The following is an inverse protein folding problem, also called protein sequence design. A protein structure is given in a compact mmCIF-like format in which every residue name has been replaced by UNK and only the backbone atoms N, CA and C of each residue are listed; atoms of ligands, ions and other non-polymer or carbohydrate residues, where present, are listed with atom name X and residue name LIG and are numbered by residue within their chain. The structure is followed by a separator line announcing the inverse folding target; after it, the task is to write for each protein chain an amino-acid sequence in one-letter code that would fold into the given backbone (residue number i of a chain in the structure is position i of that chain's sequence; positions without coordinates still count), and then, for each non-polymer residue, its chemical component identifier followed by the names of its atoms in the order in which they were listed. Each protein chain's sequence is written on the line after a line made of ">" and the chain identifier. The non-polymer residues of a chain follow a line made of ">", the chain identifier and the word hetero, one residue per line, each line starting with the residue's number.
data_IF_702589386804
#
_entry.id   IF_702589386804
#
_cell.length_a   1.000
_cell.length_b   1.000
_cell.length_c   1.000
_cell.angle_alpha   90.00
_cell.angle_beta   90.00
_cell.angle_gamma   90.00
#
_symmetry.space_group_name_H-M   'P 1'
#
loop_
_entity.id
_entity.type
_entity.pdbx_description
1 polymer ?
#
# COMPACT_ATOMS: atom_id res chain seq x y z
N UNK A 1 -5.65 6.39 -0.52
CA UNK A 1 -6.11 4.53 0.23
C UNK A 1 -5.81 4.07 1.55
N UNK A 2 -4.54 4.60 2.30
CA UNK A 2 -4.24 4.36 3.38
C UNK A 2 -4.74 4.41 4.51
N UNK A 3 -5.49 5.65 4.35
CA UNK A 3 -6.73 6.19 5.42
C UNK A 3 -7.81 5.64 5.64
N UNK A 4 -8.57 5.52 4.24
CA UNK A 4 -9.83 5.12 3.72
C UNK A 4 -9.69 2.98 4.60
N UNK A 5 -8.81 2.58 4.12
CA UNK A 5 -8.51 1.25 4.63
C UNK A 5 -8.14 1.32 6.07
N UNK A 6 -7.35 1.80 6.50
CA UNK A 6 -7.00 2.14 8.00
C UNK A 6 -8.62 2.19 8.71
N UNK A 7 -9.34 3.50 8.19
CA UNK A 7 -10.30 3.66 8.99
C UNK A 7 -11.54 2.63 8.90
N UNK A 8 -11.35 1.80 7.99
CA UNK A 8 -12.47 0.67 7.72
C UNK A 8 -12.32 -0.28 8.70
N UNK A 9 -10.91 -0.21 8.42
CA UNK A 9 -10.50 -1.48 10.04
C UNK A 9 -9.96 -1.53 10.78
N UNK A 10 -10.97 0.07 11.82
CA UNK A 10 -9.85 1.10 12.51
C UNK A 10 -10.02 -0.28 13.76
N UNK A 11 -11.19 -1.12 14.39
CA UNK A 11 -11.36 -1.87 15.14
C UNK A 11 -10.21 -3.24 15.48
N UNK A 12 -9.73 -3.55 14.34
CA UNK A 12 -8.32 -4.03 13.93
C UNK A 12 -7.44 -3.62 13.95
N UNK A 13 -7.03 -2.62 13.59
CA UNK A 13 -5.90 -1.42 14.14
C UNK A 13 -5.36 -1.10 15.47
N UNK A 14 -6.63 -0.92 16.21
CA UNK A 14 -6.68 -0.33 17.33
C UNK A 14 -6.37 -1.84 18.59
N UNK A 15 -6.82 -2.79 17.90
CA UNK A 15 -6.56 -3.78 18.85
C UNK A 15 -4.79 -4.43 18.71
N UNK A 16 -4.70 -4.47 17.53
CA UNK A 16 -2.94 -4.78 17.41
C UNK A 16 -2.83 -3.38 18.05
N UNK A 17 -2.68 -2.54 17.80
CA UNK A 17 -1.68 -0.92 18.62
C UNK A 17 -1.87 -1.56 19.55
N UNK A 18 -2.93 -1.84 21.03
CA UNK A 18 -3.17 -2.34 21.87
C UNK A 18 -2.04 -3.27 22.50
N UNK A 19 -1.84 -4.49 21.95
CA UNK A 19 -1.61 -5.76 22.20
C UNK A 19 0.06 -5.52 21.71
N UNK A 20 0.39 -4.82 20.58
CA UNK A 20 1.70 -5.20 20.34
C UNK A 20 2.47 -3.90 20.89
N UNK A 21 2.11 -2.56 21.19
CA UNK A 21 2.92 -1.67 22.00
C UNK A 21 2.41 -1.87 23.58
N UNK A 22 1.73 -2.65 24.30
CA UNK A 22 1.25 -2.75 25.52
C UNK A 22 0.50 -1.42 25.78
N UNK A 23 -0.21 -1.35 25.26
CA UNK A 23 -0.96 0.13 25.51
C UNK A 23 -2.58 0.05 26.59
N UNK A 24 -2.97 0.55 27.40
CA UNK A 24 -4.13 0.37 27.55
C UNK A 24 -5.06 1.65 27.22
N UNK A 25 -5.00 2.62 26.84
CA UNK A 25 -4.93 3.49 25.95
C UNK A 25 -5.60 3.34 24.52
N UNK A 26 -6.84 3.56 24.11
CA UNK A 26 -7.26 3.35 22.82
C UNK A 26 -6.42 4.35 22.00
N UNK A 27 -6.20 3.55 20.50
CA UNK A 27 -5.52 4.78 19.52
C UNK A 27 -6.43 5.76 19.17
N UNK A 28 -6.12 6.46 18.64
CA UNK A 28 -6.98 8.31 18.24
C UNK A 28 -7.50 7.59 17.31
N UNK A 29 -8.79 8.12 17.42
CA UNK A 29 -9.65 7.90 16.26
C UNK A 29 -9.23 8.82 15.11
N UNK A 30 -8.38 9.61 14.68
CA UNK A 30 -7.60 9.98 13.51
C UNK A 30 -6.24 9.97 13.86
N UNK A 31 -5.87 8.74 13.65
CA UNK A 31 -4.14 8.99 13.71
C UNK A 31 -3.62 9.64 12.92
N UNK A 32 -2.40 10.60 13.49
CA UNK A 32 -1.03 11.07 12.00
C UNK A 32 -0.76 10.10 11.25
N UNK A 33 -0.86 10.71 10.32
CA UNK A 33 -0.22 9.55 8.92
C UNK A 33 0.72 8.58 9.08
N UNK A 34 1.82 9.58 9.84
CA UNK A 34 3.06 8.47 10.28
C UNK A 34 2.99 7.15 10.91
N UNK A 35 1.61 7.44 12.14
CA UNK A 35 2.02 6.41 12.97
C UNK A 35 0.53 5.47 12.16
N UNK A 36 -0.56 5.77 11.02
CA UNK A 36 -1.30 4.78 10.10
C UNK A 36 -0.08 4.32 9.56
N UNK A 37 1.05 4.95 8.72
CA UNK A 37 2.31 4.07 7.83
C UNK A 37 2.73 3.14 8.86
N UNK A 38 3.06 3.16 10.15
CA UNK A 38 4.02 2.38 10.50
C UNK A 38 3.14 0.90 11.12
N UNK A 39 1.26 1.17 11.57
CA UNK A 39 0.95 0.30 12.06
C UNK A 39 0.65 -0.66 10.64
N UNK A 40 0.26 0.15 9.00
CA UNK A 40 -0.08 -0.68 7.79
C UNK A 40 1.38 -1.55 7.78
N UNK A 41 2.35 -1.38 7.99
CA UNK A 41 3.88 -1.52 8.16
C UNK A 41 4.05 -2.97 8.63
N UNK A 42 3.85 -2.82 10.35
CA UNK A 42 4.35 -3.78 10.85
C UNK A 42 2.58 -4.89 11.03
N UNK A 43 1.75 -4.51 10.41
CA UNK A 43 0.73 -5.36 10.07
C UNK A 43 1.04 -6.37 9.09
N UNK A 44 1.68 -5.80 8.08
CA UNK A 44 1.79 -6.41 6.41
C UNK A 44 3.42 -7.14 6.80
N UNK A 45 4.11 -6.30 7.38
CA UNK A 45 5.62 -7.66 7.76
C UNK A 45 5.64 -8.55 8.96
N UNK A 46 4.30 -8.58 10.18
CA UNK A 46 4.00 -9.53 10.74
C UNK A 46 3.40 -10.53 10.03
N UNK A 47 2.29 -10.14 9.18
CA UNK A 47 1.67 -11.43 8.58
C UNK A 47 2.88 -12.40 7.27
N UNK A 48 3.70 -11.74 6.56
CA UNK A 48 4.46 -12.48 5.84
C UNK A 48 5.49 -13.49 6.49
N UNK A 49 5.66 -12.99 8.12
CA UNK A 49 6.02 -14.15 8.82
C UNK A 49 5.07 -15.18 9.37
N UNK A 50 3.78 -15.33 9.01
CA UNK A 50 3.43 -16.46 9.35
C UNK A 50 2.43 -16.58 8.49
N UNK A 51 2.28 -16.11 7.23
CA UNK A 51 0.97 -16.24 6.24
C UNK A 51 1.03 -18.12 5.86
N UNK A 52 2.04 -18.28 5.86
CA UNK A 52 2.57 -19.62 5.48
C UNK A 52 1.64 -20.48 6.53
N UNK A 53 1.75 -20.66 7.95
CA UNK A 53 1.25 -21.16 8.86
C UNK A 53 -0.01 -20.71 9.07
N UNK A 54 -0.96 -19.84 8.21
CA UNK A 54 -2.11 -19.29 8.51
C UNK A 54 -3.02 -20.16 7.68
N UNK A 55 -2.09 -20.02 6.11
CA UNK A 55 -2.87 -20.46 4.83
C UNK A 55 -2.67 -22.10 5.18
N UNK A 56 -2.02 -22.75 5.45
CA UNK A 56 -1.97 -24.24 5.38
C UNK A 56 -3.18 -24.53 6.61
N UNK A 57 -3.51 -24.24 7.13
CA UNK A 57 -4.30 -24.23 8.18
C UNK A 57 -5.39 -23.84 8.05
N UNK A 58 -5.97 -22.75 7.59
CA UNK A 58 -7.04 -21.77 7.45
C UNK A 58 -7.57 -21.87 5.65
N UNK A 59 -6.10 -21.70 4.97
CA UNK A 59 -6.24 -21.71 3.33
C UNK A 59 -7.32 -22.14 2.57
N UNK A 60 -8.52 -23.28 2.66
CA UNK A 60 -10.07 -23.68 2.68
C UNK A 60 -11.39 -23.21 3.15
N UNK A 61 -10.55 -22.04 4.27
CA UNK A 61 -12.04 -21.77 5.38
C UNK A 61 -12.72 -20.90 4.55
N UNK A 62 -14.05 -21.00 4.36
CA UNK A 62 -15.44 -20.18 3.99
C UNK A 62 -15.76 -19.51 5.08
N UNK A 63 -15.13 -19.15 6.34
CA UNK A 63 -15.18 -18.05 7.39
C UNK A 63 -15.52 -16.99 6.85
N UNK A 64 -16.50 -15.91 6.70
CA UNK A 64 -16.47 -14.53 6.43
C UNK A 64 -15.32 -13.74 7.23
N UNK A 65 -15.05 -13.93 8.45
CA UNK A 65 -14.56 -13.23 9.45
C UNK A 65 -12.44 -13.51 9.07
N UNK A 66 -12.71 -14.78 8.87
CA UNK A 66 -11.29 -15.59 7.82
C UNK A 66 -11.07 -14.92 6.86
N UNK A 67 -11.95 -14.43 5.75
CA UNK A 67 -11.73 -14.56 4.56
C UNK A 67 -11.63 -12.99 3.84
N UNK A 68 -12.39 -11.87 4.82
CA UNK A 68 -12.21 -11.08 5.44
C UNK A 68 -10.87 -10.61 5.84
N UNK A 69 -9.96 -10.58 7.12
CA UNK A 69 -9.09 -10.19 7.68
C UNK A 69 -7.67 -11.03 6.58
N UNK A 70 -8.02 -12.55 5.84
CA UNK A 70 -7.22 -12.64 4.96
C UNK A 70 -7.13 -11.65 3.99
N UNK A 71 -7.94 -11.27 3.24
CA UNK A 71 -8.05 -10.30 2.07
C UNK A 71 -7.28 -8.70 2.77
N UNK A 72 -7.35 -8.44 3.91
CA UNK A 72 -7.16 -7.17 4.39
C UNK A 72 -5.49 -7.15 4.43
N UNK A 73 -4.86 -8.49 5.14
CA UNK A 73 -3.68 -8.56 4.84
C UNK A 73 -2.86 -8.57 3.77
N UNK A 74 -3.25 -9.56 3.11
CA UNK A 74 -2.79 -9.95 1.95
C UNK A 74 -2.96 -9.21 0.67
N UNK A 75 -3.99 -8.14 0.36
CA UNK A 75 -3.95 -7.42 -0.46
C UNK A 75 -4.24 -6.09 -0.73
N UNK A 76 -5.22 -5.85 1.13
CA UNK A 76 -5.53 -4.10 0.86
C UNK A 76 -4.54 -3.54 1.47
N UNK A 77 -3.58 -4.15 2.44
CA UNK A 77 -2.33 -3.30 3.15
C UNK A 77 -1.55 -3.65 2.11
N UNK A 78 -1.24 -4.24 1.64
CA UNK A 78 0.02 -4.31 0.09
C UNK A 78 -0.29 -3.32 -0.03
N UNK A 79 -1.30 -2.89 -0.81
CA UNK A 79 -1.71 -2.03 -2.17
C UNK A 79 -1.87 -0.37 -1.25
N UNK A 80 -2.01 -0.32 -0.09
CA UNK A 80 -1.46 1.25 0.97
C UNK A 80 -0.07 1.63 1.08
N UNK A 81 1.00 0.30 0.68
CA UNK A 81 2.17 0.71 1.47
C UNK A 81 3.25 0.42 0.29
N UNK A 82 2.73 1.47 -0.75
CA UNK A 82 3.76 2.00 -1.87
C UNK A 82 4.48 0.78 -2.84
N UNK A 83 3.89 -0.47 -2.39
CA UNK A 83 4.49 -1.64 -2.99
C UNK A 83 4.50 -1.40 -4.65
N UNK A 84 3.88 -0.91 -5.12
CA UNK A 84 3.23 -1.16 -6.36
C UNK A 84 4.30 -0.13 -7.21
N UNK A 85 4.25 1.07 -6.32
CA UNK A 85 5.66 1.97 -6.73
C UNK A 85 7.38 1.18 -6.51
N UNK A 86 7.15 0.63 -5.64
CA UNK A 86 8.70 -0.05 -5.74
C UNK A 86 8.77 -1.56 -6.54
N UNK A 87 7.74 -2.28 -7.05
CA UNK A 87 8.00 -3.19 -8.41
C UNK A 87 7.80 -2.16 -9.67
N UNK A 88 7.10 -1.18 -9.59
CA UNK A 88 7.52 -0.28 -11.16
C UNK A 88 8.67 0.04 -11.01
N UNK A 89 9.31 0.78 -10.42
CA UNK A 89 10.65 1.14 -10.30
C UNK A 89 11.86 0.14 -10.03
N UNK A 90 11.74 -0.90 -9.90
CA UNK A 90 12.53 -2.10 -9.59
C UNK A 90 11.93 -2.90 -11.09
N UNK A 91 11.88 -2.81 -12.42
CA UNK A 91 11.02 -3.43 -13.22
C UNK A 91 10.43 -4.85 -12.76
N UNK A 92 9.47 -5.02 -12.35
CA UNK A 92 8.92 -6.26 -11.82
C UNK A 92 8.08 -6.05 -12.12
N UNK A 93 7.79 -6.48 -13.43
CA UNK A 93 6.51 -6.55 -14.61
C UNK A 93 5.78 -7.75 -13.85
N UNK A 94 6.05 -8.86 -14.04
CA UNK A 94 4.66 -9.61 -13.59
C UNK A 94 4.36 -9.11 -12.30
N UNK A 95 5.10 -9.17 -11.13
CA UNK A 95 4.45 -9.28 -10.08
C UNK A 95 3.85 -7.31 -9.85
N UNK A 96 3.92 -7.06 -10.93
CA UNK A 96 3.14 -5.78 -10.86
C UNK A 96 1.92 -5.40 -11.69
N UNK A 97 1.83 -6.42 -12.51
CA UNK A 97 0.59 -6.89 -13.11
C UNK A 97 -0.45 -7.71 -12.22
N UNK A 98 0.18 -8.57 -11.27
CA UNK A 98 -0.52 -9.56 -10.24
C UNK A 98 -1.05 -8.45 -9.31
N UNK A 99 -0.53 -7.18 -8.63
CA UNK A 99 -0.97 -6.43 -7.64
C UNK A 99 -1.92 -5.38 -8.21
N UNK A 100 -1.91 -4.96 -9.41
CA UNK A 100 -2.32 -4.42 -10.40
C UNK A 100 -4.05 -4.55 -10.83
N UNK A 101 -3.95 -6.46 -10.71
CA UNK A 101 -5.17 -7.35 -10.71
C UNK A 101 -6.04 -7.39 -9.57
N UNK A 102 -5.23 -7.30 -8.48
CA UNK A 102 -5.26 -7.43 -7.00
C UNK A 102 -6.23 -5.91 -6.48
N UNK A 103 -5.49 -4.65 -6.99
CA UNK A 103 -6.03 -3.51 -6.99
C UNK A 103 -7.48 -3.31 -7.81
N UNK A 104 -7.76 -3.50 -9.03
CA UNK A 104 -9.04 -3.63 -9.21
C UNK A 104 -9.65 -4.90 -9.11
N UNK A 105 -9.86 -5.77 -8.07
CA UNK A 105 -10.91 -6.41 -7.42
C UNK A 105 -10.86 -5.52 -5.89
N UNK A 106 -9.74 -4.73 -5.38
CA UNK A 106 -10.22 -3.47 -4.52
C UNK A 106 -11.01 -2.72 -4.61
N UNK A 107 -10.63 -1.65 -5.51
CA UNK A 107 -11.45 -0.90 -6.45
C UNK A 107 -12.73 -1.11 -6.08
N UNK A 108 -12.97 -2.19 -6.99
CA UNK A 108 -14.49 -2.42 -7.62
C UNK A 108 -14.88 -3.07 -5.79
N UNK A 109 -14.22 -3.57 -5.37
CA UNK A 109 -15.01 -3.64 -3.93
C UNK A 109 -15.35 -2.31 -3.02
N UNK A 110 -14.59 -1.45 -3.44
CA UNK A 110 -14.56 0.16 -2.85
C UNK A 110 -16.09 1.01 -3.58
N UNK A 111 -16.63 0.54 -4.65
CA UNK A 111 -17.06 0.94 -5.84
C UNK A 111 -16.39 2.51 -6.09
N UNK A 112 -15.11 2.26 -6.50
CA UNK A 112 -14.26 3.49 -6.93
C UNK A 112 -14.32 3.56 -8.30
N UNK A 113 -15.28 3.63 -8.98
CA UNK A 113 -15.55 3.24 -10.49
C UNK A 113 -15.18 4.14 -11.51
N UNK A 114 -13.81 5.24 -10.80
CA UNK A 114 -12.74 5.97 -11.74
C UNK A 114 -12.05 5.04 -12.13
N UNK A 115 -11.33 4.37 -10.87
CA UNK A 115 -10.07 3.67 -10.59
C UNK A 115 -10.19 2.35 -11.14
N UNK A 116 -11.34 1.49 -10.80
CA UNK A 116 -11.84 0.18 -11.77
C UNK A 116 -11.95 -0.19 -12.91
N UNK A 117 -12.31 1.14 -13.53
CA UNK A 117 -12.46 0.97 -15.24
C UNK A 117 -10.98 1.53 -15.72
N UNK A 118 -9.88 2.05 -15.12
CA UNK A 118 -8.76 2.56 -15.99
C UNK A 118 -7.76 1.13 -15.65
N UNK A 119 -7.58 0.61 -14.40
CA UNK A 119 -7.11 -0.36 -13.64
C UNK A 119 -7.29 -1.50 -14.88
N UNK A 120 -8.87 -1.45 -15.26
CA UNK A 120 -9.36 -2.85 -16.08
C UNK A 120 -9.20 -3.00 -17.41
N UNK A 121 -8.79 -1.48 -17.98
CA UNK A 121 -8.56 -1.46 -19.11
C UNK A 121 -6.89 -0.99 -19.76
N UNK A 122 -5.94 -1.07 -18.58
CA UNK A 122 -4.53 -1.76 -18.49
C UNK A 122 -4.31 -2.93 -18.87
N UNK A 123 -5.11 -3.41 -17.68
CA UNK A 123 -5.20 -5.03 -17.68
C UNK A 123 -5.28 -5.59 -19.12
N UNK A 124 -6.47 -5.14 -19.65
CA UNK A 124 -6.69 -5.76 -21.53
C UNK A 124 -5.93 -4.99 -21.86
N UNK A 125 -5.60 -4.42 -22.36
CA UNK A 125 -4.11 -3.58 -23.06
C UNK A 125 -2.87 -4.68 -22.77
N UNK A 126 -2.54 -5.03 -22.15
CA UNK A 126 -1.35 -5.64 -21.46
C UNK A 126 -1.87 -7.30 -22.25
N UNK A 127 -3.14 -7.94 -21.89
CA UNK A 127 -3.79 -8.91 -22.74
C UNK A 127 -3.67 -9.07 -23.63
N UNK A 128 -3.96 -7.94 -24.46
CA UNK A 128 -4.50 -7.99 -25.86
C UNK A 128 -2.61 -7.83 -26.36
N UNK A 129 -1.71 -6.72 -26.16
CA UNK A 129 -0.31 -7.04 -26.28
C UNK A 129 0.50 -7.92 -26.42
N UNK A 130 0.38 -8.81 -25.15
CA UNK A 130 0.79 -10.15 -25.24
C UNK A 130 0.62 -11.05 -26.54
N UNK A 131 -1.16 -10.89 -26.27
CA UNK A 131 -1.74 -11.86 -27.55
C UNK A 131 -0.78 -11.14 -28.92
N UNK A 132 -1.02 -10.14 -29.45
CA UNK A 132 -0.43 -9.81 -30.87
C UNK A 132 1.12 -10.13 -30.55
N UNK A 133 1.89 -9.87 -29.79
CA UNK A 133 3.30 -10.01 -29.43
C UNK A 133 3.84 -8.45 -29.69
N UNK A 134 3.05 -7.56 -29.00
CA UNK A 134 3.69 -5.96 -29.36
C UNK A 134 5.08 -6.05 -29.13
N UNK A 135 5.62 -5.42 -29.36
CA UNK A 135 6.84 -4.60 -29.44
C UNK A 135 6.98 -3.85 -27.70
N UNK A 136 6.28 -3.31 -27.42
CA UNK A 136 5.60 -2.96 -26.59
C UNK A 136 5.65 -3.45 -24.77
N UNK A 137 5.46 -4.50 -25.12
CA UNK A 137 5.67 -5.65 -24.28
C UNK A 137 6.64 -6.42 -23.46
N UNK A 138 8.33 -5.93 -24.52
CA UNK A 138 9.28 -6.83 -23.95
C UNK A 138 10.14 -5.21 -23.59
N UNK A 139 9.00 -3.98 -24.00
CA UNK A 139 10.17 -2.84 -23.43
C UNK A 139 9.10 -2.44 -21.60
N UNK A 140 8.18 -3.03 -21.73
CA UNK A 140 7.37 -2.83 -19.98
C UNK A 140 8.01 -3.97 -19.74
N UNK A 141 8.67 -5.20 -19.88
CA UNK A 141 8.71 -6.05 -19.05
C UNK A 141 10.31 -5.59 -18.66
N UNK A 142 11.43 -4.89 -19.64
CA UNK A 142 12.48 -4.33 -19.13
C UNK A 142 12.46 -3.02 -18.89
N UNK A 143 11.77 -2.47 -18.74
CA UNK A 143 11.69 -1.20 -18.96
C UNK A 143 10.46 -0.30 -18.08
N UNK A 144 10.06 -0.62 -17.26
CA UNK A 144 8.67 -0.15 -16.94
C UNK A 144 8.75 0.76 -15.80
N UNK A 145 9.84 0.94 -15.49
CA UNK A 145 10.10 2.45 -14.99
C UNK A 145 10.72 2.79 -15.37
N UNK A 146 10.61 3.10 -16.69
CA UNK A 146 10.65 4.82 -17.97
C UNK A 146 9.20 5.38 -17.65
N UNK A 147 8.54 4.53 -17.76
CA UNK A 147 7.03 5.18 -17.50
C UNK A 147 6.34 5.56 -16.40
N UNK A 148 7.44 6.30 -15.39
CA UNK A 148 7.25 7.07 -14.55
C UNK A 148 6.73 8.69 -14.89
N UNK A 149 5.50 9.08 -14.37
CA UNK A 149 5.25 10.23 -14.35
C UNK A 149 6.01 11.54 -13.74
N UNK A 150 6.99 10.59 -12.30
CA UNK A 150 7.85 11.63 -11.63
C UNK A 150 8.32 12.71 -11.92
N UNK A 151 9.26 12.44 -12.73
CA UNK A 151 10.25 13.14 -13.38
C UNK A 151 9.28 14.56 -13.75
N UNK A 152 8.72 14.05 -14.46
CA UNK A 152 7.35 15.29 -14.71
C UNK A 152 6.89 16.07 -13.94
N UNK A 153 5.66 15.28 -13.05
CA UNK A 153 5.32 16.29 -11.87
C UNK A 153 6.49 16.93 -10.55
N UNK A 154 7.55 16.14 -10.74
CA UNK A 154 8.96 16.98 -9.91
C UNK A 154 8.68 17.97 -10.88
N UNK A 155 9.69 17.85 -11.94
CA UNK A 155 9.55 19.01 -12.72
C UNK A 155 8.83 20.47 -13.15
N UNK A 156 7.36 19.81 -13.41
CA UNK A 156 6.00 20.95 -12.88
C UNK A 156 6.07 21.21 -11.31
N UNK A 157 6.68 20.52 -10.44
CA UNK A 157 6.45 21.07 -9.18
C UNK A 157 7.62 22.51 -8.56
N UNK A 158 8.39 22.06 -9.34
CA UNK A 158 9.37 22.92 -9.14
C UNK A 158 9.37 24.21 -10.08
N UNK A 159 8.51 23.82 -11.61
CA UNK A 159 8.35 25.20 -12.07
C UNK A 159 7.45 26.19 -11.48
N UNK A 160 6.26 25.57 -10.97
CA UNK A 160 5.40 26.04 -10.00
C UNK A 160 6.10 27.21 -8.86
N UNK A 161 7.26 26.41 -8.20
CA UNK A 161 7.65 27.36 -7.22
C UNK A 161 8.35 28.43 -7.58
N UNK A 162 9.11 28.02 -8.81
CA UNK A 162 9.90 29.05 -9.31
C UNK A 162 9.00 30.20 -10.19
N UNK A 163 8.23 29.89 -10.60
CA UNK A 163 6.93 31.09 -11.34
C UNK A 163 6.11 31.67 -10.40
N UNK A 164 6.57 31.95 -9.12
CA UNK A 164 5.24 32.52 -8.01
C UNK A 164 4.69 34.24 -8.68
N UNK A 165 4.05 34.81 -8.79
CA UNK A 165 3.19 36.15 -9.03
C UNK A 165 4.00 36.63 -10.56
N UNK A 166 5.17 36.10 -11.46
CA UNK A 166 5.89 37.30 -12.37
C UNK A 166 5.47 36.61 -13.90
N UNK A 167 5.10 35.12 -14.05
CA UNK A 167 5.13 35.08 -15.67
C UNK A 167 3.47 35.86 -16.03
N UNK A 168 4.26 36.70 -16.87
CA UNK A 168 3.21 37.28 -18.00
C UNK A 168 3.12 36.95 -19.30
N UNK A 169 4.06 36.06 -19.51
CA UNK A 169 3.85 35.50 -21.01
C UNK A 169 4.63 33.93 -20.81
N UNK A 170 3.87 32.97 -22.25
CA UNK A 170 4.43 31.81 -22.60
C UNK A 170 6.04 31.70 -22.62
N UNK A 171 6.44 32.47 -23.08
CA UNK A 171 7.66 32.65 -23.34
C UNK A 171 8.83 32.98 -22.34
N UNK A 172 8.16 33.87 -20.98
CA UNK A 172 9.26 33.66 -19.63
C UNK A 172 8.96 32.79 -19.11
N UNK A 173 7.77 31.37 -19.38
CA UNK A 173 8.01 30.55 -18.72
C UNK A 173 8.38 29.05 -19.53
N UNK A 174 8.74 29.11 -20.31
CA UNK A 174 9.46 29.10 -21.09
C UNK A 174 11.21 28.90 -21.05
N UNK A 175 11.24 30.08 -20.80
CA UNK A 175 12.69 30.24 -20.38
C UNK A 175 13.09 29.93 -19.04
N UNK A 176 12.19 29.77 -18.28
CA UNK A 176 12.10 30.30 -16.29
C UNK A 176 12.55 27.97 -16.39
N UNK A 177 12.07 27.70 -16.92
CA UNK A 177 11.79 26.17 -17.33
C UNK A 177 13.23 25.23 -18.39
N UNK A 178 13.70 25.96 -18.98
CA UNK A 178 15.15 26.15 -19.58
C UNK A 178 16.20 26.00 -18.54
N UNK A 179 15.95 27.32 -17.66
CA UNK A 179 16.53 27.74 -17.18
C UNK A 179 16.88 26.34 -15.43
N UNK A 180 15.72 26.17 -14.97
CA UNK A 180 16.04 24.97 -13.78
C UNK A 180 16.13 23.82 -14.46
N UNK A 181 15.76 23.38 -15.70
CA UNK A 181 16.75 22.01 -16.35
C UNK A 181 17.52 21.99 -16.18
N UNK A 182 18.57 22.52 -16.79
CA UNK A 182 19.77 23.24 -16.58
C UNK A 182 20.49 23.59 -15.25
N UNK A 183 20.31 24.16 -14.09
CA UNK A 183 20.41 24.19 -12.74
C UNK A 183 19.85 22.84 -11.79
N UNK A 184 19.36 21.95 -12.80
CA UNK A 184 18.82 21.06 -11.77
C UNK A 184 20.02 19.80 -11.72
N UNK A 185 21.26 19.81 -12.15
CA UNK A 185 22.27 19.11 -11.43
C UNK A 185 23.14 19.55 -10.35
N UNK A 186 22.90 20.99 -10.08
CA UNK A 186 23.61 21.71 -8.72
C UNK A 186 22.85 21.74 -7.51
N UNK A 187 22.49 20.49 -7.18
CA UNK A 187 21.34 20.37 -5.63
C UNK A 187 22.23 19.79 -4.74
N UNK A 188 23.43 20.62 -4.52
CA UNK A 188 24.34 19.97 -3.33
C UNK A 188 24.10 21.15 -1.85
N UNK A 189 23.47 22.27 -2.35
CA UNK A 189 23.56 23.74 -1.27
C UNK A 189 22.30 22.87 -0.81
N UNK A 190 21.02 23.25 -1.29
CA UNK A 190 19.44 22.92 -1.09
C UNK A 190 19.63 21.32 0.15
N UNK A 191 20.34 20.28 -0.25
CA UNK A 191 20.42 19.28 0.33
C UNK A 191 20.58 19.15 2.13
N UNK A 192 21.42 20.28 1.83
CA UNK A 192 22.40 20.29 3.28
C UNK A 192 21.54 21.32 4.35
N UNK A 193 20.22 21.89 3.90
CA UNK A 193 19.07 22.38 4.80
C UNK A 193 17.66 22.03 5.06
N UNK A 194 17.82 20.57 4.49
CA UNK A 194 16.74 20.01 4.37
C UNK A 194 16.86 19.21 5.95
N UNK A 195 15.52 19.31 6.93
CA UNK A 195 15.34 19.08 7.72
C UNK A 195 15.30 18.10 7.85
N UNK A 196 16.44 16.73 8.84
CA UNK A 196 16.03 15.24 8.36
C UNK A 196 14.73 14.92 9.59
N UNK A 197 14.14 14.36 8.89
CA UNK A 197 12.82 13.48 9.78
C UNK A 197 13.37 12.81 10.20
N UNK A 198 13.86 12.82 11.47
CA UNK A 198 14.10 11.99 12.68
C UNK A 198 12.45 10.89 12.69
N UNK A 199 13.12 9.35 11.92
CA UNK A 199 11.68 8.94 12.24
C UNK A 199 11.90 7.81 13.81
N UNK A 200 11.18 8.19 14.35
CA UNK A 200 10.59 7.64 16.47
C UNK A 200 11.06 6.56 16.59
N UNK A 201 11.71 5.25 15.62
CA UNK A 201 11.43 3.86 15.91
C UNK A 201 13.00 3.60 15.17
N UNK A 202 14.57 3.28 16.08
CA UNK A 202 15.02 2.61 15.31
C UNK A 202 15.20 1.23 14.69
N UNK A 203 15.91 0.43 14.04
CA UNK A 203 15.78 -0.47 13.18
C UNK A 203 15.42 -1.88 14.03
N UNK A 204 16.22 -1.85 14.69
CA UNK A 204 15.93 -2.99 16.16
C UNK A 204 14.48 -3.29 16.82
N UNK A 205 14.16 -1.89 17.42
CA UNK A 205 12.62 -1.65 17.83
C UNK A 205 11.71 -2.04 16.84
N UNK A 206 12.01 -1.40 15.39
CA UNK A 206 11.02 -2.10 14.37
C UNK A 206 11.04 -3.77 13.76
N UNK A 207 12.04 -4.35 14.25
CA UNK A 207 12.19 -5.55 14.04
C UNK A 207 11.06 -6.65 15.35
N UNK A 208 11.63 -6.05 16.45
CA UNK A 208 11.08 -6.44 17.84
C UNK A 208 9.24 -6.34 17.65
N UNK A 209 8.82 -5.24 17.13
CA UNK A 209 7.61 -4.98 16.78
C UNK A 209 6.62 -5.65 15.92
N UNK A 210 7.68 -6.35 14.31
CA UNK A 210 7.00 -6.79 13.82
C UNK A 210 7.03 -8.13 14.41
N UNK A 211 7.83 -8.91 15.01
CA UNK A 211 7.64 -10.33 15.66
C UNK A 211 6.46 -10.02 16.74
N UNK A 212 5.98 -9.17 17.59
CA UNK A 212 5.10 -9.03 18.39
C UNK A 212 3.73 -8.56 17.66
N UNK A 213 3.74 -7.93 16.76
CA UNK A 213 2.44 -8.40 15.54
C UNK A 213 2.58 -9.83 14.68
N UNK A 214 3.48 -10.22 14.55
CA UNK A 214 3.09 -12.19 14.15
C UNK A 214 2.78 -12.37 15.18
N UNK A 215 2.98 -12.57 16.56
CA UNK A 215 2.51 -13.27 17.63
C UNK A 215 1.13 -12.66 17.76
N UNK A 216 0.57 -11.36 17.70
CA UNK A 216 -0.92 -10.79 17.10
C UNK A 216 -1.57 -11.68 16.66
N UNK A 217 -1.21 -11.67 15.40
CA UNK A 217 -1.82 -11.63 14.09
C UNK A 217 -2.39 -13.51 14.68
N UNK A 218 -1.19 -14.23 14.86
CA UNK A 218 -1.39 -15.78 14.99
C UNK A 218 -2.11 -16.05 16.30
N UNK A 219 -2.50 -15.22 17.38
CA UNK A 219 -3.40 -14.86 18.68
C UNK A 219 -4.77 -14.84 17.96
N UNK A 220 -5.07 -13.64 17.17
CA UNK A 220 -6.07 -12.86 16.53
C UNK A 220 -6.81 -13.95 15.40
N UNK A 221 -5.81 -14.87 14.50
CA UNK A 221 -6.72 -15.80 13.83
C UNK A 221 -7.14 -17.19 14.47
N UNK A 222 -6.54 -17.61 15.87
CA UNK A 222 -7.28 -18.54 16.54
C UNK A 222 -8.23 -18.22 17.46
N UNK A 223 -8.26 -16.95 17.56
CA UNK A 223 -9.68 -16.79 18.15
C UNK A 223 -10.84 -16.28 17.33
N UNK A 224 -10.47 -16.11 16.12
CA UNK A 224 -11.69 -16.23 14.98
C UNK A 224 -11.96 -17.35 14.65
N UNK A 225 -11.33 -18.31 15.09
CA UNK A 225 -11.33 -20.03 15.06
C UNK A 225 -12.35 -20.30 15.94
N UNK A 226 -11.94 -20.04 17.25
CA UNK A 226 -12.81 -20.37 18.35
C UNK A 226 -14.25 -19.63 18.30
N UNK A 227 -14.29 -18.52 18.05
CA UNK A 227 -15.22 -17.75 17.90
C UNK A 227 -16.46 -18.12 16.75
N UNK A 228 -15.86 -18.92 15.85
CA UNK A 228 -16.74 -19.66 14.56
C UNK A 228 -17.27 -21.32 15.39
N UNK A 229 -16.31 -21.91 15.52
CA UNK A 229 -17.00 -22.78 16.20
C UNK A 229 -18.04 -22.65 16.90
N UNK A 230 -18.05 -21.91 18.12
CA UNK A 230 -19.04 -21.71 19.12
C UNK A 230 -20.47 -21.50 18.30
N UNK A 231 -20.42 -20.11 16.91
CA UNK A 231 -21.64 -19.62 16.56
C UNK A 231 -22.41 -21.32 15.66
N UNK A 232 -21.43 -22.02 15.39
CA UNK A 232 -22.10 -23.43 14.70
C UNK A 232 -22.63 -24.16 16.01
N UNK A 233 -21.86 -24.56 16.93
CA UNK A 233 -22.12 -25.44 18.00
C UNK A 233 -23.90 -24.91 18.81
N UNK A 234 -24.47 -23.20 18.27
CA UNK A 234 -25.34 -22.72 19.13
C UNK A 234 -26.59 -23.24 18.03
N UNK A 235 -26.27 -23.11 16.46
CA UNK A 235 -26.85 -23.52 15.71
C UNK A 235 -27.62 -25.18 15.86
N UNK A 236 -26.65 -26.00 16.32
CA UNK A 236 -26.89 -27.47 16.76
C UNK A 236 -28.00 -27.74 17.71
N UNK A 237 -28.36 -26.82 18.66
CA UNK A 237 -28.60 -26.75 19.84
C UNK A 237 -30.52 -26.36 19.87
N UNK A 238 -30.70 -25.84 18.47
CA UNK A 238 -32.30 -25.95 18.17
C UNK A 238 -33.30 -27.47 17.52
N UNK A 239 -33.61 -28.23 18.36
CA UNK A 239 -34.76 -28.73 17.98
C UNK A 239 -34.69 -30.15 19.25
N UNK A 240 -35.21 -30.21 20.14
CA UNK A 240 -36.22 -31.05 21.01
C UNK A 240 -37.57 -30.76 21.15
#
# INVERSE_FOLDING_TARGET
>A
MQKSVFITFYSFFNYMYKSVFRKVKKLAAKPKLWRINLLLYLAHKGWLLIKKYVMRKFGRSKDISYVTFLDLLDNLIPATLDIYAYLFQNNKFEEYIDIIFRLWTTMRRFYRHNYDKIMLAFLSDICYWKKIQHPIINTLEIHLNVFDEYPVENFHSLLHRHTSAKVSTGKSLRRDALFIDHCHHENSFVKSFEPKRDYPYLKKDLYDLVKLTAIFHLDFFNNLWKSSNKAELKKGRKKS
#
